data_IF_760323379925
#
_entry.id   IF_760323379925
#
_cell.length_a   1.000
_cell.length_b   1.000
_cell.length_c   1.000
_cell.angle_alpha   90.00
_cell.angle_beta   90.00
_cell.angle_gamma   90.00
#
_symmetry.space_group_name_H-M   'P 1'
#
loop_
_entity.id
_entity.type
_entity.pdbx_description
1 polymer ?
#
# COMPACT_ATOMS: atom_id res chain seq x y z
N UNK A 1 10.48 -32.16 -5.83
CA UNK A 1 11.18 -31.50 -5.09
C UNK A 1 11.08 -29.80 -5.13
N UNK A 2 10.86 -29.23 -4.45
CA UNK A 2 10.58 -27.21 -4.40
C UNK A 2 11.74 -27.03 -4.64
N UNK A 3 12.30 -26.49 -5.87
CA UNK A 3 13.13 -25.39 -5.89
C UNK A 3 13.61 -24.30 -5.25
N UNK A 4 14.27 -23.88 -4.44
CA UNK A 4 14.54 -22.74 -3.71
C UNK A 4 15.06 -22.10 -4.40
N UNK A 5 14.44 -20.92 -4.62
CA UNK A 5 14.90 -19.60 -5.69
C UNK A 5 15.08 -18.47 -4.69
N UNK A 6 16.33 -17.96 -4.20
CA UNK A 6 16.48 -16.50 -3.48
C UNK A 6 15.63 -15.63 -4.34
N UNK A 7 15.09 -15.28 -3.11
CA UNK A 7 14.29 -13.30 -3.30
C UNK A 7 15.64 -12.80 -4.14
N UNK A 8 15.01 -11.95 -5.39
CA UNK A 8 15.51 -10.64 -5.59
C UNK A 8 16.25 -10.00 -4.51
N UNK A 9 18.03 -9.11 -4.74
CA UNK A 9 18.10 -8.33 -3.51
C UNK A 9 16.96 -7.20 -3.87
N UNK A 10 16.78 -6.62 -2.71
CA UNK A 10 16.17 -4.96 -2.89
C UNK A 10 16.79 -4.01 -2.59
N UNK A 11 17.29 -3.16 -3.69
CA UNK A 11 17.86 -2.67 -3.99
C UNK A 11 17.08 -0.63 -3.79
N UNK A 12 15.71 -0.58 -4.59
CA UNK A 12 14.98 0.28 -4.88
C UNK A 12 13.75 0.12 -4.28
N UNK A 13 13.21 1.13 -3.62
CA UNK A 13 11.43 1.13 -3.21
C UNK A 13 10.66 0.43 -4.68
N UNK A 14 11.19 0.60 -5.42
CA UNK A 14 10.65 0.22 -7.19
C UNK A 14 10.87 -1.82 -6.72
N UNK A 15 11.64 -2.28 -6.22
CA UNK A 15 12.05 -3.69 -6.11
C UNK A 15 10.70 -4.11 -4.84
N UNK A 16 10.24 -3.32 -4.21
CA UNK A 16 9.62 -3.69 -3.67
C UNK A 16 8.06 -4.30 -3.98
N UNK A 17 7.24 -5.56 -3.79
CA UNK A 17 5.81 -5.99 -4.22
C UNK A 17 4.65 -4.53 -3.79
N UNK A 18 4.82 -4.36 -2.40
CA UNK A 18 4.08 -3.71 -2.10
C UNK A 18 4.02 -2.06 -2.77
N UNK A 19 4.87 -1.66 -3.07
CA UNK A 19 5.02 -0.43 -4.35
C UNK A 19 4.54 -0.66 -5.22
N UNK A 20 4.67 -1.95 -6.10
CA UNK A 20 4.54 -2.23 -7.48
C UNK A 20 3.00 -2.36 -7.33
N UNK A 21 1.92 -2.99 -6.30
CA UNK A 21 0.95 -3.47 -6.22
C UNK A 21 0.19 -2.25 -5.85
N UNK A 22 0.37 -1.48 -5.05
CA UNK A 22 -0.33 -0.25 -4.92
C UNK A 22 -0.37 0.51 -6.17
N UNK A 23 0.83 1.08 -6.63
CA UNK A 23 1.08 1.49 -8.08
C UNK A 23 0.18 0.83 -9.16
N UNK A 24 -0.11 -0.17 -9.44
CA UNK A 24 -1.04 -1.12 -9.80
C UNK A 24 -2.25 -0.45 -9.81
N UNK A 25 -2.93 -0.55 -8.53
CA UNK A 25 -3.96 -0.36 -7.67
C UNK A 25 -4.46 1.25 -8.31
N UNK A 26 -3.34 2.29 -8.35
CA UNK A 26 -3.86 3.70 -8.81
C UNK A 26 -3.68 3.56 -10.07
N UNK A 27 -3.63 2.55 -10.88
CA UNK A 27 -4.04 2.86 -12.10
C UNK A 27 -5.23 2.07 -12.84
N UNK A 28 -5.75 1.31 -11.96
CA UNK A 28 -6.61 0.12 -12.25
C UNK A 28 -8.09 1.59 -11.55
N UNK A 29 -7.66 2.10 -10.06
CA UNK A 29 -8.38 2.87 -9.65
C UNK A 29 -8.83 4.42 -10.93
N UNK A 30 -7.73 5.17 -11.36
CA UNK A 30 -7.99 6.02 -12.47
C UNK A 30 -8.30 5.74 -13.77
N UNK A 31 -8.24 4.34 -14.39
CA UNK A 31 -8.56 4.82 -15.43
C UNK A 31 -10.20 3.69 -15.40
N UNK A 32 -10.54 2.81 -14.04
CA UNK A 32 -11.59 2.22 -14.43
C UNK A 32 -12.82 2.05 -13.96
N UNK A 33 -12.22 3.00 -12.42
CA UNK A 33 -13.62 3.10 -11.14
C UNK A 33 -13.69 5.12 -11.46
N UNK A 34 -12.40 5.80 -11.42
CA UNK A 34 -12.44 7.40 -11.50
C UNK A 34 -13.45 7.81 -12.43
N UNK A 35 -13.19 7.22 -13.85
CA UNK A 35 -14.22 8.17 -14.40
C UNK A 35 -15.90 7.82 -14.35
N UNK A 36 -16.39 7.13 -13.97
CA UNK A 36 -17.44 6.39 -13.32
C UNK A 36 -18.07 7.35 -12.04
N UNK A 37 -17.07 7.28 -11.76
CA UNK A 37 -17.14 8.31 -9.91
C UNK A 37 -17.27 9.92 -10.13
N UNK A 38 -16.89 10.49 -11.81
CA UNK A 38 -17.00 11.81 -12.03
C UNK A 38 -18.12 11.93 -12.79
N UNK A 39 -18.63 11.03 -14.01
CA UNK A 39 -19.68 10.76 -14.55
C UNK A 39 -20.82 10.85 -13.11
N UNK A 40 -20.99 10.50 -12.09
CA UNK A 40 -22.20 10.36 -11.01
C UNK A 40 -22.14 11.56 -10.14
N UNK A 41 -21.15 12.09 -10.11
CA UNK A 41 -21.11 13.37 -9.29
C UNK A 41 -20.21 12.99 -7.95
N UNK A 42 -19.51 12.25 -7.63
CA UNK A 42 -19.55 11.22 -6.30
C UNK A 42 -18.88 12.36 -5.35
N UNK A 43 -19.35 13.13 -4.38
CA UNK A 43 -18.99 14.23 -3.68
C UNK A 43 -17.58 14.29 -3.00
N UNK A 44 -16.97 12.50 -2.53
CA UNK A 44 -15.54 12.28 -1.86
C UNK A 44 -14.45 12.14 -2.86
N UNK A 45 -14.92 12.09 -3.92
CA UNK A 45 -14.05 11.12 -5.44
C UNK A 45 -12.65 12.84 -5.03
N UNK A 46 -12.26 13.49 -4.22
CA UNK A 46 -11.25 13.93 -4.29
C UNK A 46 -10.52 13.16 -3.21
N UNK A 47 -10.78 13.13 -2.00
CA UNK A 47 -10.51 12.44 -0.95
C UNK A 47 -9.97 10.79 -1.22
N UNK A 48 -11.18 10.39 -2.05
CA UNK A 48 -10.49 9.33 -2.96
C UNK A 48 -9.11 9.35 -3.37
N UNK A 49 -9.11 9.81 -4.52
CA UNK A 49 -7.97 10.35 -5.17
C UNK A 49 -6.99 10.67 -4.68
N UNK A 50 -6.94 11.29 -3.46
CA UNK A 50 -5.78 11.61 -2.63
C UNK A 50 -5.45 10.14 -1.99
N UNK A 51 -6.28 9.58 -1.80
CA UNK A 51 -5.72 8.17 -0.95
C UNK A 51 -4.99 7.55 -1.76
N UNK A 52 -5.58 7.30 -3.05
CA UNK A 52 -5.31 6.15 -4.10
C UNK A 52 -3.82 6.17 -3.91
N UNK A 53 -3.64 7.72 -4.70
CA UNK A 53 -2.09 8.32 -5.04
C UNK A 53 -1.37 8.46 -3.86
N UNK A 54 -1.69 8.80 -2.57
CA UNK A 54 -0.67 8.84 -1.13
C UNK A 54 -0.06 7.72 -1.06
N UNK A 55 -0.78 6.40 -1.26
CA UNK A 55 -0.22 5.32 -0.89
C UNK A 55 1.28 4.63 -1.52
N UNK A 56 1.30 4.68 -2.60
CA UNK A 56 2.55 4.65 -3.15
C UNK A 56 4.02 5.27 -2.64
N UNK A 57 3.34 6.64 -2.57
CA UNK A 57 3.90 8.02 -2.38
C UNK A 57 4.93 7.84 -1.13
N UNK A 58 3.90 7.52 0.06
CA UNK A 58 4.30 7.02 1.36
C UNK A 58 4.83 5.45 1.21
N UNK A 59 4.84 4.33 1.05
CA UNK A 59 5.42 3.45 0.48
C UNK A 59 7.17 3.62 0.20
N UNK A 60 7.18 4.45 -0.56
CA UNK A 60 8.61 5.43 -1.76
C UNK A 60 9.34 6.03 -0.07
N UNK A 61 8.68 6.70 0.40
CA UNK A 61 9.04 7.53 1.14
C UNK A 61 9.43 6.99 2.53
N UNK A 62 8.60 6.18 3.22
CA UNK A 62 8.87 5.62 4.17
C UNK A 62 10.58 4.75 4.05
N UNK A 63 10.67 3.75 2.80
CA UNK A 63 11.43 2.99 2.10
C UNK A 63 12.78 3.87 2.41
N UNK A 64 12.92 4.99 2.23
CA UNK A 64 13.90 5.70 1.98
C UNK A 64 14.42 6.46 3.28
N UNK A 65 13.99 6.37 4.33
CA UNK A 65 13.77 7.06 5.22
C UNK A 65 14.84 5.84 6.53
N UNK A 66 14.15 4.46 5.80
CA UNK A 66 14.10 3.41 7.10
C UNK A 66 15.66 3.44 7.93
N UNK A 67 16.54 3.97 7.15
CA UNK A 67 17.75 3.59 7.92
C UNK A 67 18.42 5.13 8.56
N UNK A 68 17.65 6.51 8.09
CA UNK A 68 17.96 7.38 8.84
C UNK A 68 17.04 7.69 9.81
N UNK A 69 15.53 7.65 9.80
CA UNK A 69 14.72 7.93 11.00
C UNK A 69 13.70 6.64 10.98
N UNK A 70 14.42 5.57 11.64
CA UNK A 70 13.53 4.42 11.40
C UNK A 70 12.01 4.59 12.07
N UNK A 71 11.80 5.59 13.03
CA UNK A 71 10.36 5.67 13.91
C UNK A 71 9.62 6.09 13.00
N UNK A 72 10.15 7.33 12.07
CA UNK A 72 9.19 8.55 10.89
C UNK A 72 8.81 7.09 9.48
N UNK A 73 10.08 6.46 9.49
CA UNK A 73 9.76 5.19 8.38
C UNK A 73 8.70 4.36 8.29
N UNK A 74 8.41 3.88 9.67
CA UNK A 74 7.19 2.90 10.63
C UNK A 74 6.05 3.55 10.35
N UNK A 75 5.80 4.84 10.89
CA UNK A 75 5.11 5.55 10.77
C UNK A 75 4.20 5.91 9.43
N UNK A 76 5.44 6.42 8.77
CA UNK A 76 4.78 6.69 7.12
C UNK A 76 4.64 5.35 6.36
N UNK A 77 4.83 4.47 6.56
CA UNK A 77 4.53 3.00 6.55
C UNK A 77 2.71 2.50 6.99
N UNK A 78 2.88 2.81 8.30
CA UNK A 78 1.48 2.69 8.79
C UNK A 78 0.43 3.58 8.36
N UNK A 79 0.77 5.03 7.85
CA UNK A 79 -0.25 6.07 7.02
C UNK A 79 -0.60 5.85 5.58
N UNK A 80 0.29 4.82 4.92
CA UNK A 80 0.26 3.75 3.59
C UNK A 80 -0.88 3.18 3.94
N UNK A 81 -1.13 2.18 5.07
CA UNK A 81 -1.41 1.11 5.72
C UNK A 81 -3.03 1.69 5.90
N UNK A 82 -3.02 2.80 6.43
CA UNK A 82 -4.40 3.52 6.89
C UNK A 82 -5.19 4.10 5.45
N UNK A 83 -4.50 4.39 4.60
CA UNK A 83 -4.92 4.64 3.44
C UNK A 83 -5.29 3.38 2.64
N UNK A 84 -4.53 2.45 2.43
CA UNK A 84 -5.45 1.44 1.83
C UNK A 84 -6.75 1.34 2.78
N UNK A 85 -6.84 1.18 3.56
CA UNK A 85 -8.46 1.03 4.78
C UNK A 85 -9.22 2.08 4.48
N UNK A 86 -8.90 3.45 4.12
CA UNK A 86 -9.70 4.30 3.83
C UNK A 86 -10.11 4.30 2.32
N UNK A 87 -9.26 3.70 1.07
CA UNK A 87 -9.75 3.10 -0.18
C UNK A 87 -10.38 2.11 -0.22
N UNK A 88 -10.69 0.68 0.80
CA UNK A 88 -11.57 -0.13 1.35
C UNK A 88 -12.97 0.69 1.36
N UNK A 89 -12.94 1.86 2.58
CA UNK A 89 -14.38 1.68 3.12
C UNK A 89 -14.66 2.59 1.71
N UNK A 90 -14.24 3.83 0.89
CA UNK A 90 -14.57 4.64 0.08
C UNK A 90 -15.23 3.34 -1.08
N UNK A 91 -14.30 2.73 -1.70
CA UNK A 91 -15.04 1.54 -2.57
C UNK A 91 -16.21 0.87 -2.30
N UNK A 92 -16.32 0.61 -0.64
CA UNK A 92 -17.71 -0.37 0.05
C UNK A 92 -19.13 0.85 -0.19
N UNK A 93 -18.38 2.20 0.33
CA UNK A 93 -19.27 3.17 -0.06
C UNK A 93 -19.81 3.32 -1.48
N UNK A 94 -19.19 3.50 -2.20
CA UNK A 94 -19.50 4.09 -3.77
C UNK A 94 -20.54 2.77 -3.80
N UNK A 95 -20.44 1.23 -4.03
CA UNK A 95 -20.93 0.11 -4.22
C UNK A 95 -22.29 0.23 -3.70
N UNK A 96 -22.31 0.88 -2.23
CA UNK A 96 -23.59 1.09 -1.23
C UNK A 96 -24.51 1.96 -2.25
N UNK A 97 -24.00 3.28 -2.61
CA UNK A 97 -24.52 4.03 -2.74
C UNK A 97 -25.29 4.24 -4.68
N UNK A 98 -24.26 3.29 -5.03
CA UNK A 98 -24.25 3.47 -6.66
C UNK A 98 -24.88 1.86 -6.86
N UNK A 99 -24.53 1.27 -6.63
CA UNK A 99 -25.11 0.21 -6.88
C UNK A 99 -24.54 -0.48 -8.02
N UNK A 100 -25.81 -0.67 -9.27
CA UNK A 100 -25.44 -1.18 -9.99
C UNK A 100 -24.90 -0.87 -11.29
N UNK A 101 -24.97 1.11 -11.09
CA UNK A 101 -24.26 1.67 -12.11
C UNK A 101 -22.81 1.72 -11.83
N UNK A 102 -22.02 0.91 -10.96
CA UNK A 102 -20.26 0.92 -10.56
C UNK A 102 -20.41 -0.75 -10.76
N UNK A 103 -19.31 -1.00 -11.26
CA UNK A 103 -18.89 -2.62 -11.78
C UNK A 103 -18.69 -3.58 -10.23
N UNK A 104 -19.60 -3.54 -9.29
CA UNK A 104 -18.94 -4.28 -8.10
C UNK A 104 -18.10 -5.68 -8.08
N UNK A 105 -17.99 -5.79 -9.15
CA UNK A 105 -16.78 -6.93 -9.22
C UNK A 105 -15.45 -6.32 -9.48
N UNK A 106 -15.44 -5.26 -9.97
CA UNK A 106 -14.18 -4.63 -10.29
C UNK A 106 -13.95 -3.60 -8.58
N UNK A 107 -14.57 -3.23 -7.96
CA UNK A 107 -15.05 -2.64 -6.71
C UNK A 107 -13.76 -4.04 -5.66
N UNK A 108 -14.78 -4.93 -5.68
CA UNK A 108 -14.56 -6.30 -5.03
C UNK A 108 -12.81 -6.93 -4.88
N UNK A 109 -13.00 -6.79 -6.38
CA UNK A 109 -11.51 -7.06 -6.39
C UNK A 109 -9.95 -5.90 -6.02
N UNK A 110 -10.48 -4.92 -6.65
CA UNK A 110 -9.82 -3.42 -5.80
C UNK A 110 -9.39 -3.55 -3.97
N UNK A 111 -10.86 -3.46 -3.14
CA UNK A 111 -10.73 -3.62 -2.12
C UNK A 111 -9.90 -5.36 -1.80
N UNK A 112 -9.97 -6.34 -2.13
CA UNK A 112 -9.03 -7.59 -1.73
C UNK A 112 -8.15 -6.92 -1.98
N UNK A 113 -7.20 -6.31 -3.68
CA UNK A 113 -5.76 -6.31 -3.81
C UNK A 113 -4.97 -4.88 -2.30
N UNK A 114 -6.27 -4.12 -2.21
CA UNK A 114 -5.77 -2.70 -0.55
C UNK A 114 -5.55 -3.77 0.28
N UNK A 115 -6.33 -4.77 0.82
CA UNK A 115 -6.59 -5.48 1.50
C UNK A 115 -4.91 -6.51 2.18
N UNK A 116 -5.10 -7.10 0.64
CA UNK A 116 -3.84 -8.20 0.30
C UNK A 116 -2.28 -7.07 0.71
N UNK A 117 -2.54 -6.10 -0.31
CA UNK A 117 -1.38 -4.87 -0.01
C UNK A 117 -0.88 -4.66 1.00
N UNK A 118 -2.05 -4.16 2.27
CA UNK A 118 -1.65 -3.97 3.65
C UNK A 118 -1.23 -4.76 4.71
N UNK A 119 -1.67 -6.06 4.33
CA UNK A 119 -1.22 -7.12 4.77
C UNK A 119 0.66 -7.12 4.52
N UNK A 120 0.33 -7.20 3.14
CA UNK A 120 1.92 -7.36 2.88
C UNK A 120 2.82 -6.02 3.48
N UNK A 121 3.06 -4.75 3.75
CA UNK A 121 3.29 -3.99 4.42
C UNK A 121 3.41 -3.94 5.69
N UNK A 122 1.93 -4.53 6.44
CA UNK A 122 2.02 -4.84 8.00
C UNK A 122 4.06 -6.34 8.03
N UNK A 123 4.23 -6.78 7.26
CA UNK A 123 4.88 -7.63 7.39
C UNK A 123 6.11 -7.73 6.98
N UNK A 124 6.27 -6.33 5.93
CA UNK A 124 7.51 -5.41 5.34
C UNK A 124 7.93 -4.75 6.65
N UNK A 125 7.31 -4.26 7.54
CA UNK A 125 7.11 -3.28 8.61
C UNK A 125 7.99 -4.25 9.81
N UNK A 126 7.60 -5.34 9.87
CA UNK A 126 8.00 -6.54 10.68
C UNK A 126 9.17 -7.12 10.22
N UNK A 127 9.94 -7.60 8.84
CA UNK A 127 10.68 -6.88 8.40
C UNK A 127 11.89 -6.08 9.04
N UNK A 128 11.87 -5.18 8.95
CA UNK A 128 12.38 -3.73 9.43
C UNK A 128 12.61 -3.87 10.35
N UNK A 129 11.66 -4.28 11.22
CA UNK A 129 12.23 -4.46 12.67
C UNK A 129 12.86 -5.46 13.15
N UNK A 130 12.88 -6.45 13.03
CA UNK A 130 13.68 -7.65 13.11
C UNK A 130 15.24 -7.34 12.57
N UNK A 131 15.26 -6.86 11.54
CA UNK A 131 16.40 -6.22 10.79
C UNK A 131 17.32 -5.54 11.93
N UNK A 132 16.47 -4.36 12.42
CA UNK A 132 17.20 -3.20 12.89
C UNK A 132 17.43 -3.23 14.19
N UNK A 133 16.72 -4.75 14.88
CA UNK A 133 16.96 -5.67 16.05
C UNK A 133 18.22 -6.04 16.13
N UNK A 134 18.72 -7.29 14.59
CA UNK A 134 19.68 -8.29 14.37
C UNK A 134 20.71 -7.17 14.55
N UNK A 135 21.15 -5.57 13.80
CA UNK A 135 22.14 -4.44 14.15
C UNK A 135 22.27 -3.87 15.37
N UNK A 136 21.57 -3.83 16.24
CA UNK A 136 21.59 -3.32 17.53
C UNK A 136 22.18 -4.40 18.73
N UNK A 137 21.96 -5.70 18.33
CA UNK A 137 22.44 -6.22 19.00
C UNK A 137 24.09 -7.04 18.84
N UNK A 138 24.29 -6.85 17.25
CA UNK A 138 25.51 -7.06 16.96
C UNK A 138 26.38 -5.90 17.53
N UNK A 139 26.23 -4.71 17.19
CA UNK A 139 26.98 -3.19 17.57
C UNK A 139 27.24 -3.64 19.24
N UNK A 140 26.30 -4.11 19.49
CA UNK A 140 26.55 -4.42 21.56
C UNK A 140 27.54 -5.25 21.48
N UNK A 141 27.98 -6.28 20.75
CA UNK A 141 29.10 -7.24 20.75
C UNK A 141 30.79 -6.41 20.17
N UNK A 142 30.24 -5.35 19.41
CA UNK A 142 31.79 -4.61 18.94
C UNK A 142 32.13 -3.81 20.12
N UNK A 143 31.60 -3.38 21.41
CA UNK A 143 32.26 -2.61 22.17
C UNK A 143 32.34 -3.81 23.08
#
# INVERSE_FOLDING_TARGET
MFKFTPKKPIRSFRDLEVYQKTLEGVVIFYKDIRPELVKLQYDLLEGMTNCALSIPLFVAESHGMRFSDFKLAVATLEKAMQDCNKMIVYLEQTAGIYGTKLSVDLIDDLSRRYMDTRGKMFRLEKSWQKFRQADVAMSKFKK
#
